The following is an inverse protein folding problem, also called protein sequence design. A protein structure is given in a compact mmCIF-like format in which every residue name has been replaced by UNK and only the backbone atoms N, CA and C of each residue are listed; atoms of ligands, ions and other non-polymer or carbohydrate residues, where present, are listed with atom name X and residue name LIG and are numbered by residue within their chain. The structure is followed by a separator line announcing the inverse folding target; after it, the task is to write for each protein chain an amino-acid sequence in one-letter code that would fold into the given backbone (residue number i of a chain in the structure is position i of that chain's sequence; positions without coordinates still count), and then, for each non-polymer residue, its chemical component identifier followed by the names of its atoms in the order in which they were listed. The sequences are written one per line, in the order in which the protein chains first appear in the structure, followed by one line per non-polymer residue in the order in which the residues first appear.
data_IF_363108330053
#
_entry.id   IF_363108330053
#
_cell.length_a   1.000
_cell.length_b   1.000
_cell.length_c   1.000
_cell.angle_alpha   90.00
_cell.angle_beta   90.00
_cell.angle_gamma   90.00
#
_symmetry.space_group_name_H-M   'P 1'
#
loop_
_entity.id
_entity.type
_entity.pdbx_description
1 polymer ?
#
# COMPACT_ATOMS: atom_id res chain seq x y z
N UNK A 1 -1.25 -86.36 -15.00
CA UNK A 1 -0.31 -85.88 -14.77
C UNK A 1 -0.36 -84.58 -15.52
N UNK A 2 0.11 -83.64 -15.37
CA UNK A 2 0.20 -82.50 -16.11
C UNK A 2 -1.29 -81.39 -15.93
N UNK A 3 -1.53 -80.70 -15.47
CA UNK A 3 -2.30 -79.47 -15.06
C UNK A 3 -1.72 -78.14 -13.71
N UNK A 4 -0.38 -78.26 -13.42
CA UNK A 4 -0.10 -77.18 -12.40
C UNK A 4 0.31 -75.41 -13.13
N UNK A 5 0.91 -75.86 -14.61
CA UNK A 5 1.77 -74.52 -15.09
C UNK A 5 0.82 -73.33 -15.52
N UNK A 6 -0.73 -73.59 -16.05
CA UNK A 6 -1.43 -72.47 -16.49
C UNK A 6 -2.17 -71.61 -15.59
N UNK A 7 -2.51 -72.31 -14.23
CA UNK A 7 -2.86 -71.40 -13.49
C UNK A 7 -1.66 -70.34 -12.66
N UNK A 8 -0.45 -70.30 -12.59
CA UNK A 8 0.63 -69.69 -11.94
C UNK A 8 0.68 -68.76 -13.23
N UNK A 9 0.77 -68.89 -14.36
CA UNK A 9 1.08 -67.80 -15.54
C UNK A 9 -0.38 -66.99 -15.37
N UNK A 10 -1.35 -67.16 -15.05
CA UNK A 10 -2.50 -66.42 -15.15
C UNK A 10 -2.15 -65.51 -13.94
N UNK A 11 -1.99 -66.32 -12.92
CA UNK A 11 -2.35 -65.29 -11.39
C UNK A 11 -1.26 -64.73 -11.69
N UNK A 12 0.10 -64.75 -12.51
CA UNK A 12 1.06 -63.85 -12.48
C UNK A 12 0.64 -62.54 -13.32
N UNK A 13 0.04 -62.85 -14.43
CA UNK A 13 -0.62 -61.71 -15.47
C UNK A 13 -1.67 -60.71 -14.89
N UNK A 14 -2.10 -61.36 -14.01
CA UNK A 14 -3.09 -60.40 -13.06
C UNK A 14 -2.05 -59.72 -12.35
N UNK A 15 -1.61 -60.49 -11.45
CA UNK A 15 -0.32 -59.15 -10.30
C UNK A 15 -0.01 -58.25 -10.94
N UNK A 16 0.87 -58.75 -12.38
CA UNK A 16 1.07 -57.42 -13.26
C UNK A 16 0.61 -56.87 -14.15
N UNK A 17 -0.46 -56.93 -14.08
CA UNK A 17 -1.38 -56.11 -14.46
C UNK A 17 -2.32 -54.94 -13.46
N UNK A 18 -2.20 -55.65 -12.52
CA UNK A 18 -2.12 -54.52 -11.11
C UNK A 18 -1.48 -53.63 -10.85
N UNK A 19 -0.03 -53.97 -10.72
CA UNK A 19 0.93 -53.19 -10.57
C UNK A 19 1.17 -52.23 -11.25
N UNK A 20 0.95 -52.27 -12.96
CA UNK A 20 1.18 -51.36 -13.84
C UNK A 20 -0.43 -50.55 -13.69
N UNK A 21 -1.26 -50.54 -13.23
CA UNK A 21 -2.33 -50.04 -12.93
C UNK A 21 -2.30 -49.30 -11.99
N UNK A 22 -1.98 -49.36 -11.13
CA UNK A 22 -1.33 -48.72 -9.49
C UNK A 22 -0.11 -47.97 -10.55
N UNK A 23 0.85 -48.30 -10.93
CA UNK A 23 2.16 -46.79 -11.04
C UNK A 23 1.49 -46.42 -12.26
N UNK A 24 0.43 -46.63 -12.82
CA UNK A 24 -0.10 -45.38 -14.23
C UNK A 24 -0.79 -44.38 -13.70
N UNK A 25 -1.83 -45.21 -12.18
CA UNK A 25 -2.61 -44.33 -11.40
C UNK A 25 -1.84 -43.09 -10.69
N UNK A 26 -0.32 -43.27 -9.83
CA UNK A 26 0.49 -42.59 -9.33
C UNK A 26 0.96 -41.57 -10.28
N UNK A 27 1.50 -42.07 -11.32
CA UNK A 27 2.29 -40.84 -12.31
C UNK A 27 1.22 -39.78 -13.25
N UNK A 28 0.09 -40.30 -13.33
CA UNK A 28 -1.12 -39.62 -13.52
C UNK A 28 -1.30 -38.58 -12.21
N UNK A 29 -1.48 -39.22 -11.21
CA UNK A 29 -1.91 -38.14 -9.99
C UNK A 29 -0.38 -37.31 -9.71
N UNK A 30 1.24 -37.58 -9.92
CA UNK A 30 1.83 -36.64 -9.99
C UNK A 30 1.83 -35.46 -11.21
N UNK A 31 1.46 -36.12 -12.22
CA UNK A 31 1.26 -34.67 -13.17
C UNK A 31 -0.04 -34.04 -12.80
N UNK A 32 -0.98 -34.34 -12.85
CA UNK A 32 -2.28 -33.59 -12.10
C UNK A 32 -1.73 -32.90 -11.21
N UNK A 33 -0.82 -33.04 -10.04
CA UNK A 33 -0.56 -32.47 -9.30
C UNK A 33 0.30 -31.44 -9.71
N UNK A 34 1.26 -31.46 -10.11
CA UNK A 34 2.55 -30.73 -10.44
C UNK A 34 1.83 -29.66 -11.69
N UNK A 35 0.88 -29.97 -12.78
CA UNK A 35 -0.17 -29.02 -13.55
C UNK A 35 -1.03 -27.90 -12.70
N UNK A 36 -1.48 -28.35 -11.37
CA UNK A 36 -2.09 -27.93 -10.47
C UNK A 36 -1.54 -26.84 -9.87
N UNK A 37 -0.13 -27.29 -9.02
CA UNK A 37 1.33 -26.34 -8.86
C UNK A 37 1.71 -25.19 -9.53
N UNK A 38 1.61 -25.33 -11.43
CA UNK A 38 1.41 -24.60 -12.11
C UNK A 38 0.88 -23.51 -12.31
N UNK A 39 -0.50 -23.95 -12.40
CA UNK A 39 -1.74 -23.28 -12.44
C UNK A 39 -1.61 -22.23 -11.01
N UNK A 40 -1.74 -22.75 -10.26
CA UNK A 40 -1.92 -21.70 -8.78
C UNK A 40 -0.71 -20.68 -8.64
N UNK A 41 0.76 -21.50 -8.95
CA UNK A 41 1.75 -20.02 -9.20
C UNK A 41 1.46 -18.77 -10.39
N UNK A 42 0.96 -19.79 -11.62
CA UNK A 42 0.51 -18.45 -12.26
C UNK A 42 -0.37 -17.37 -11.96
N UNK A 43 -1.96 -18.07 -11.47
CA UNK A 43 -2.66 -17.10 -10.59
C UNK A 43 -1.94 -16.08 -9.65
N UNK A 44 -1.26 -16.98 -8.61
CA UNK A 44 -0.44 -16.16 -7.80
C UNK A 44 0.22 -14.99 -8.24
N UNK A 45 1.29 -15.34 -9.56
CA UNK A 45 1.91 -13.74 -10.38
C UNK A 45 1.98 -13.15 -10.68
N UNK A 46 -0.43 -13.67 -11.59
CA UNK A 46 -1.39 -12.30 -11.75
C UNK A 46 -1.70 -11.47 -11.13
N UNK A 47 -2.06 -12.01 -9.83
CA UNK A 47 -2.79 -11.51 -8.54
C UNK A 47 -1.81 -10.32 -8.48
N UNK A 48 -0.45 -11.08 -8.18
CA UNK A 48 0.66 -9.99 -7.45
C UNK A 48 0.90 -8.83 -8.63
N UNK A 49 1.46 -9.14 -9.88
CA UNK A 49 1.20 -8.53 -11.04
C UNK A 49 0.25 -6.95 -10.98
N UNK A 50 -1.59 -7.94 -10.50
CA UNK A 50 -2.38 -6.43 -10.48
C UNK A 50 -2.46 -5.63 -9.59
N UNK A 51 -1.91 -6.46 -8.64
CA UNK A 51 -1.41 -5.47 -6.94
C UNK A 51 -0.71 -4.48 -6.98
N UNK A 52 0.48 -4.86 -7.89
CA UNK A 52 2.05 -4.06 -7.79
C UNK A 52 1.30 -2.75 -9.22
N UNK A 53 0.10 -3.07 -10.32
CA UNK A 53 -0.01 -2.44 -11.15
C UNK A 53 -1.14 -1.27 -10.16
N UNK A 54 -1.91 -1.74 -9.46
CA UNK A 54 -2.89 -0.84 -8.92
C UNK A 54 -2.45 0.27 -8.01
N UNK A 55 -1.08 -0.80 -7.08
CA UNK A 55 -0.77 0.34 -6.72
C UNK A 55 0.30 1.16 -7.22
N UNK A 56 0.78 1.05 -8.46
CA UNK A 56 1.34 2.44 -9.48
C UNK A 56 0.67 3.40 -9.23
N UNK A 57 -0.77 2.84 -10.04
CA UNK A 57 -1.33 3.98 -10.50
C UNK A 57 -2.45 4.77 -9.35
N UNK A 58 -2.28 4.06 -8.21
CA UNK A 58 -3.20 4.53 -6.59
C UNK A 58 -1.61 5.83 -6.28
N UNK A 59 -0.44 5.57 -6.54
CA UNK A 59 0.28 6.50 -6.23
C UNK A 59 0.83 7.41 -7.43
N UNK A 60 0.46 7.32 -8.34
CA UNK A 60 0.68 8.64 -9.57
C UNK A 60 -0.64 9.34 -9.64
N UNK A 61 -2.25 9.11 -9.19
CA UNK A 61 -3.15 9.66 -8.37
C UNK A 61 -3.03 10.66 -7.67
N UNK A 62 -2.51 10.33 -6.48
CA UNK A 62 -1.82 11.16 -5.07
C UNK A 62 -0.96 11.81 -5.66
N UNK A 63 0.49 11.19 -6.40
CA UNK A 63 0.99 13.08 -6.98
C UNK A 63 0.69 13.57 -8.06
N UNK A 64 -0.34 13.59 -8.86
CA UNK A 64 -1.16 14.31 -9.56
C UNK A 64 -1.78 15.37 -8.48
N UNK A 65 -2.74 14.92 -7.87
CA UNK A 65 -3.46 15.44 -6.92
C UNK A 65 -2.60 16.53 -5.52
N UNK A 66 -1.34 15.68 -5.42
CA UNK A 66 -0.52 17.34 -4.35
C UNK A 66 -0.19 18.13 -5.01
N UNK A 67 0.14 17.87 -6.62
CA UNK A 67 1.12 18.57 -7.83
C UNK A 67 -0.32 19.59 -7.86
N UNK A 68 -1.42 19.58 -8.11
CA UNK A 68 -2.48 20.15 -8.59
C UNK A 68 -3.15 20.87 -7.23
N UNK A 69 -2.96 20.57 -6.17
CA UNK A 69 -3.28 20.97 -5.00
C UNK A 69 -2.92 20.45 -3.54
N UNK A 70 -2.13 20.90 -3.60
CA UNK A 70 -1.53 20.36 -2.04
C UNK A 70 -1.97 20.95 -1.05
N UNK A 71 -3.14 21.73 -0.72
CA UNK A 71 -3.66 21.94 0.80
C UNK A 71 -4.50 20.67 0.93
N UNK A 72 -4.69 20.30 2.22
CA UNK A 72 -5.36 19.46 2.88
C UNK A 72 -5.35 19.80 4.26
N UNK A 73 -6.43 18.72 5.00
CA UNK A 73 -6.40 18.77 6.36
C UNK A 73 -5.16 18.11 7.01
N UNK A 74 -4.83 18.27 8.22
CA UNK A 74 -4.10 17.11 9.16
C UNK A 74 -4.85 17.12 10.64
N UNK A 75 -5.22 15.93 10.64
CA UNK A 75 -5.87 15.84 11.92
C UNK A 75 -4.55 14.83 13.17
N UNK A 76 -4.65 15.56 13.81
CA UNK A 76 -3.71 14.56 15.41
C UNK A 76 -4.86 14.59 16.39
N UNK A 77 -3.56 14.15 17.56
CA UNK A 77 -4.60 13.80 18.53
C UNK A 77 -4.04 14.94 19.80
N UNK A 78 -4.54 15.59 20.57
CA UNK A 78 -4.18 16.54 21.70
C UNK A 78 -5.02 16.46 23.07
N UNK A 79 -4.50 16.46 23.68
CA UNK A 79 -4.90 16.29 24.90
C UNK A 79 -6.65 15.17 24.97
N UNK A 80 -6.09 14.04 24.13
CA UNK A 80 -7.13 13.15 23.92
C UNK A 80 -8.03 13.45 23.10
N UNK A 81 -7.99 14.35 22.47
CA UNK A 81 -9.34 14.87 21.61
C UNK A 81 -8.70 14.88 19.91
N UNK A 82 -9.53 14.98 18.73
CA UNK A 82 -9.48 15.22 17.58
C UNK A 82 -8.65 16.65 17.70
N UNK A 83 -8.05 16.92 16.78
CA UNK A 83 -7.65 18.12 15.99
C UNK A 83 -6.90 18.32 15.20
N UNK A 84 -7.59 18.99 14.20
CA UNK A 84 -7.27 19.31 12.68
C UNK A 84 -7.19 20.57 12.16
N UNK A 85 -6.41 20.94 11.08
CA UNK A 85 -5.83 21.58 10.64
C UNK A 85 -5.45 21.85 8.92
N UNK A 86 -5.68 23.01 8.71
CA UNK A 86 -5.10 23.07 7.22
C UNK A 86 -3.41 23.18 7.10
N UNK A 87 -3.35 22.36 5.97
CA UNK A 87 -1.65 22.07 5.72
C UNK A 87 -1.30 22.22 4.69
N UNK A 88 -0.13 22.84 3.54
CA UNK A 88 0.29 22.48 2.91
C UNK A 88 1.31 21.19 2.96
N UNK A 89 0.98 20.51 1.94
CA UNK A 89 1.63 19.20 1.71
C UNK A 89 2.43 19.56 0.09
N UNK A 90 3.69 18.34 1.09
CA UNK A 90 5.18 18.00 -0.37
C UNK A 90 4.77 16.42 -0.09
N UNK A 91 5.80 15.98 -1.75
CA UNK A 91 5.77 14.65 -1.56
C UNK A 91 7.45 14.27 -1.79
N UNK A 92 8.05 13.16 -1.64
CA UNK A 92 8.70 11.92 -2.19
C UNK A 92 8.21 10.73 -1.83
N UNK A 93 7.98 10.45 -3.50
CA UNK A 93 7.26 9.04 -3.49
C UNK A 93 6.47 8.78 -2.95
N UNK A 94 5.77 8.18 -2.11
CA UNK A 94 4.61 7.93 -1.39
C UNK A 94 4.63 8.75 -0.04
N UNK A 95 6.16 9.17 0.44
CA UNK A 95 6.49 10.26 1.70
C UNK A 95 5.41 11.23 1.37
N UNK A 96 4.78 11.94 2.52
CA UNK A 96 4.39 13.34 2.32
C UNK A 96 4.75 13.94 3.53
N UNK A 97 5.43 15.20 3.12
CA UNK A 97 5.65 16.11 3.82
C UNK A 97 4.83 17.61 4.56
N UNK A 98 5.16 17.51 5.48
CA UNK A 98 3.96 19.16 5.98
C UNK A 98 5.24 20.37 6.67
N UNK A 99 4.95 21.00 6.03
CA UNK A 99 6.34 22.42 6.67
C UNK A 99 5.50 22.90 7.47
N UNK A 100 6.20 23.08 8.57
CA UNK A 100 5.57 23.61 9.78
C UNK A 100 6.74 24.52 11.12
N UNK A 101 6.22 25.51 11.52
CA UNK A 101 7.22 26.03 12.78
C UNK A 101 7.44 24.94 13.96
N UNK A 102 8.58 24.74 14.86
CA UNK A 102 9.40 24.43 15.84
C UNK A 102 8.21 24.68 17.00
N UNK A 103 7.96 25.98 17.32
CA UNK A 103 7.11 26.34 18.25
C UNK A 103 5.44 26.30 18.43
N UNK A 104 5.41 25.65 17.56
CA UNK A 104 4.36 25.04 17.79
C UNK A 104 4.01 23.64 18.47
N UNK A 105 1.76 23.81 19.09
CA UNK A 105 1.90 22.41 19.78
C UNK A 105 1.58 21.27 19.21
N UNK A 106 2.15 21.07 18.07
CA UNK A 106 1.81 19.97 17.02
C UNK A 106 2.87 18.89 17.13
N UNK A 107 4.15 19.44 17.66
CA UNK A 107 5.28 18.50 17.96
C UNK A 107 5.74 17.46 18.70
N UNK A 108 4.79 18.45 19.97
CA UNK A 108 4.33 17.62 21.50
C UNK A 108 2.93 16.78 21.14
N UNK A 109 2.22 17.01 20.23
CA UNK A 109 0.97 16.43 19.62
C UNK A 109 1.46 14.74 19.31
N UNK A 110 2.80 15.32 18.24
CA UNK A 110 3.10 14.55 17.04
C UNK A 110 4.37 13.36 18.41
N UNK A 111 4.71 13.77 19.17
CA UNK A 111 5.63 13.03 19.84
C UNK A 111 4.83 12.10 20.79
N UNK A 112 3.88 12.81 21.48
CA UNK A 112 2.87 11.88 22.30
C UNK A 112 1.48 10.52 21.35
N UNK A 113 1.77 11.02 20.23
CA UNK A 113 1.01 10.47 19.39
C UNK A 113 0.92 10.31 17.86
N UNK A 114 2.09 9.31 17.38
CA UNK A 114 2.37 9.64 15.77
C UNK A 114 1.55 9.29 15.04
N UNK A 115 0.32 8.52 15.48
CA UNK A 115 -0.92 8.58 14.43
C UNK A 115 -1.52 9.49 13.57
N UNK A 116 -1.45 10.16 12.31
CA UNK A 116 -2.06 11.18 11.96
C UNK A 116 -3.22 11.02 10.39
N UNK A 117 -4.21 11.40 10.63
CA UNK A 117 -5.22 11.39 9.50
C UNK A 117 -4.81 12.40 8.61
N UNK A 118 -5.13 12.71 7.12
CA UNK A 118 -4.75 13.54 6.09
C UNK A 118 -6.22 13.29 5.27
N UNK A 119 -6.50 14.25 4.98
CA UNK A 119 -8.00 14.56 3.56
C UNK A 119 -7.22 15.61 2.65
N UNK A 120 -7.49 15.24 1.93
CA UNK A 120 -6.51 15.53 0.76
C UNK A 120 -7.33 15.99 -0.85
N UNK A 121 -7.48 17.03 -1.63
CA UNK A 121 -7.99 16.59 -3.15
C UNK A 121 -9.55 17.71 -3.23
N UNK A 122 -9.72 17.91 -2.01
CA UNK A 122 -11.98 17.73 -2.02
C UNK A 122 -11.95 19.15 -2.64
N UNK A 123 -12.51 19.96 -3.53
CA UNK A 123 -12.42 21.12 -4.02
C UNK A 123 -14.05 21.46 -3.81
N UNK A 124 -13.77 22.64 -2.78
CA UNK A 124 -15.22 22.96 -2.27
C UNK A 124 -16.23 23.87 -3.25
N UNK A 125 -16.01 24.29 -4.50
CA UNK A 125 -16.76 23.66 -5.74
C UNK A 125 -16.98 22.97 -6.41
N UNK A 126 -16.39 21.70 -5.96
CA UNK A 126 -17.01 20.63 -6.53
C UNK A 126 -16.48 19.08 -5.35
N UNK A 127 -17.98 19.55 -4.78
CA UNK A 127 -18.25 18.49 -3.39
C UNK A 127 -18.45 17.44 -3.91
N UNK A 128 -18.38 16.95 -5.16
CA UNK A 128 -18.96 15.10 -5.74
C UNK A 128 -17.28 15.43 -6.42
N UNK A 129 -16.50 16.04 -6.29
CA UNK A 129 -14.85 15.37 -6.78
C UNK A 129 -14.24 14.05 -5.77
N UNK A 130 -13.10 13.81 -7.03
CA UNK A 130 -11.83 13.06 -6.15
C UNK A 130 -11.27 13.39 -4.93
N UNK A 131 -10.89 12.67 -4.09
CA UNK A 131 -10.15 13.23 -2.55
C UNK A 131 -9.30 12.04 -2.37
N UNK A 132 -8.74 12.08 -1.50
CA UNK A 132 -8.05 11.15 -0.86
C UNK A 132 -7.71 11.09 0.71
N UNK A 133 -8.62 9.36 1.57
CA UNK A 133 -7.95 9.50 2.83
C UNK A 133 -6.72 8.82 2.79
N UNK A 134 -5.89 9.75 4.13
CA UNK A 134 -4.69 8.78 4.26
C UNK A 134 -4.53 8.51 5.84
N UNK A 135 -4.17 7.14 6.56
CA UNK A 135 -3.52 7.09 7.78
C UNK A 135 -2.05 6.92 7.73
N UNK A 136 -1.48 7.36 8.20
CA UNK A 136 0.01 7.79 7.96
C UNK A 136 0.94 7.87 9.96
N UNK A 137 1.67 7.65 9.78
CA UNK A 137 2.96 7.41 11.11
C UNK A 137 3.56 9.26 10.71
N UNK A 138 2.89 10.11 11.49
CA UNK A 138 4.61 11.49 11.61
C UNK A 138 5.60 11.14 12.44
N UNK A 139 6.74 12.03 11.97
CA UNK A 139 7.75 11.83 12.80
C UNK A 139 8.41 13.48 12.17
N UNK A 140 9.36 13.73 13.32
CA UNK A 140 9.88 15.00 12.84
C UNK A 140 11.25 15.08 11.97
N UNK A 141 11.24 15.50 10.77
CA UNK A 141 12.72 16.22 10.12
C UNK A 141 12.26 17.30 10.25
N UNK A 142 14.22 17.43 11.13
CA UNK A 142 14.35 18.94 10.87
C UNK A 142 16.34 18.97 10.46
N UNK A 143 16.29 17.84 9.28
CA UNK A 143 17.80 17.78 8.32
C UNK A 143 17.47 19.11 7.47
N UNK A 144 19.13 19.75 7.07
CA UNK A 144 19.06 20.94 6.20
C UNK A 144 18.79 20.81 4.54
N UNK A 145 18.93 19.49 4.94
CA UNK A 145 18.67 18.78 2.73
C UNK A 145 16.69 18.54 2.88
N UNK A 146 16.54 18.22 3.73
CA UNK A 146 14.90 18.19 3.57
C UNK A 146 14.65 19.66 3.63
N UNK A 147 14.97 20.63 4.38
CA UNK A 147 14.06 21.88 4.32
C UNK A 147 14.76 22.52 3.37
N UNK A 148 15.64 22.64 2.56
CA UNK A 148 15.90 23.30 1.33
C UNK A 148 15.24 22.21 0.15
N UNK A 149 15.40 21.22 -0.01
CA UNK A 149 14.72 20.22 -1.00
C UNK A 149 12.96 21.22 -1.11
N UNK A 150 12.72 20.91 0.13
CA UNK A 150 10.70 21.25 0.17
C UNK A 150 10.71 22.89 0.70
N UNK A 151 11.40 23.37 0.39
CA UNK A 151 11.10 24.74 0.38
C UNK A 151 10.46 25.24 -0.88
N UNK A 152 9.05 26.01 -0.72
CA UNK A 152 8.16 26.58 -1.31
C UNK A 152 8.16 27.95 -0.99
N UNK A 153 8.28 29.01 -1.93
CA UNK A 153 8.00 30.68 -1.59
C UNK A 153 6.59 30.94 -1.10
N UNK A 154 5.89 30.08 -1.20
CA UNK A 154 4.38 29.99 -0.35
C UNK A 154 4.61 29.68 1.32
N UNK A 155 5.56 29.60 1.68
CA UNK A 155 5.69 29.30 3.18
C UNK A 155 5.98 30.83 4.01
N UNK A 156 6.94 31.61 3.03
CA UNK A 156 7.05 33.28 3.83
C UNK A 156 6.34 33.34 4.19
N UNK A 157 5.07 33.46 4.25
CA UNK A 157 4.00 33.72 5.32
C UNK A 157 3.97 32.98 6.40
N UNK A 158 5.31 32.38 6.87
CA UNK A 158 5.14 31.56 8.34
C UNK A 158 6.54 31.62 8.79
N UNK A 159 7.23 31.20 7.84
CA UNK A 159 8.99 31.01 8.12
C UNK A 159 9.84 32.34 7.39
N UNK A 160 10.71 32.52 7.50
CA UNK A 160 11.82 33.09 7.13
C UNK A 160 12.41 33.07 5.87
N UNK A 161 12.63 31.94 5.68
CA UNK A 161 13.79 30.95 4.67
C UNK A 161 13.64 29.07 4.76
N UNK A 162 14.40 28.87 3.95
CA UNK A 162 14.84 27.41 3.95
C UNK A 162 15.79 27.19 5.45
N UNK A 163 16.67 27.94 5.46
CA UNK A 163 17.50 28.36 6.24
C UNK A 163 16.69 28.48 8.02
N UNK A 164 15.63 29.01 8.36
CA UNK A 164 14.53 29.39 9.24
C UNK A 164 15.04 28.19 10.59
N UNK A 165 15.10 28.62 11.65
CA UNK A 165 15.43 27.73 13.09
C UNK A 165 14.13 27.08 13.16
N UNK A 166 13.35 27.75 13.29
CA UNK A 166 12.17 27.23 13.87
C UNK A 166 11.31 26.10 12.18
N UNK A 167 12.11 26.36 10.88
CA UNK A 167 11.52 25.61 9.55
C UNK A 167 11.66 24.16 10.25
N UNK A 168 10.61 23.21 10.73
CA UNK A 168 11.07 21.91 10.24
C UNK A 168 9.84 21.06 9.63
N UNK A 169 10.15 19.96 8.88
CA UNK A 169 8.65 19.40 8.49
C UNK A 169 8.31 18.32 9.63
N UNK A 170 7.09 17.69 8.88
CA UNK A 170 6.88 16.78 9.60
C UNK A 170 7.03 15.33 7.91
N UNK A 171 7.38 14.63 8.37
CA UNK A 171 7.33 13.08 7.63
C UNK A 171 6.17 12.47 7.98
N UNK A 172 5.60 12.57 6.66
CA UNK A 172 3.96 11.32 7.26
C UNK A 172 4.89 10.53 6.17
N UNK A 173 4.47 8.98 6.85
CA UNK A 173 4.53 7.86 6.22
C UNK A 173 3.66 7.01 6.31
N UNK A 174 2.59 7.13 4.87
CA UNK A 174 1.30 6.17 4.88
C UNK A 174 1.42 4.70 5.07
N UNK A 175 0.28 4.34 5.75
CA UNK A 175 0.15 3.05 6.20
C UNK A 175 -1.25 2.38 5.01
N UNK A 176 -2.51 3.15 5.58
CA UNK A 176 -3.49 3.18 4.09
C UNK A 176 -3.51 4.28 3.95
N UNK A 177 -3.51 4.04 2.56
CA UNK A 177 -4.60 4.96 1.61
C UNK A 177 -5.56 4.49 0.66
N UNK A 178 -6.48 5.63 0.49
CA UNK A 178 -8.03 5.52 0.25
C UNK A 178 -8.09 6.58 -0.58
N UNK A 179 -8.39 6.25 -2.18
CA UNK A 179 -8.70 7.19 -3.21
C UNK A 179 -10.41 7.05 -3.31
N UNK A 180 -11.23 8.43 -3.30
CA UNK A 180 -12.19 8.53 -3.86
C UNK A 180 -12.66 9.02 -5.02
N UNK A 181 -12.82 8.28 -6.02
CA UNK A 181 -13.03 9.01 -7.22
C UNK A 181 -14.39 9.91 -7.51
N UNK A 182 -15.24 10.10 -6.57
CA UNK A 182 -16.26 10.73 -6.39
C UNK A 182 -17.10 10.39 -4.82
N UNK A 183 -17.00 11.41 -4.44
CA UNK A 183 -18.10 11.27 -2.75
C UNK A 183 -19.13 10.41 -2.68
N UNK A 184 -18.86 9.01 -2.06
CA UNK A 184 -19.85 8.33 -1.44
C UNK A 184 -20.00 7.27 -2.51
N UNK A 185 -18.79 7.20 -3.45
CA UNK A 185 -18.53 5.51 -3.93
C UNK A 185 -17.40 4.92 -3.33
N UNK A 186 -17.53 3.19 -3.48
CA UNK A 186 -16.18 2.57 -2.72
C UNK A 186 -14.54 3.07 -3.34
N UNK A 187 -13.66 3.21 -1.92
CA UNK A 187 -12.65 3.54 -2.53
C UNK A 187 -11.97 2.08 -3.47
N UNK A 188 -10.99 2.42 -4.14
CA UNK A 188 -9.74 1.88 -4.20
C UNK A 188 -8.54 2.13 -3.31
N UNK A 189 -8.16 1.23 -2.12
CA UNK A 189 -7.61 1.11 -1.24
C UNK A 189 -5.98 0.30 -1.46
N UNK A 190 -4.88 1.03 -1.01
CA UNK A 190 -3.69 0.39 -0.78
C UNK A 190 -3.18 0.37 0.69
N UNK A 191 -2.78 -0.89 1.10
CA UNK A 191 -2.13 -0.99 2.28
C UNK A 191 -0.63 -1.19 1.98
N UNK A 192 0.39 -0.77 2.97
CA UNK A 192 1.34 -0.52 3.21
C UNK A 192 1.89 -1.65 4.09
#
# INVERSE_FOLDING_TARGET
MSTPFFFKTVILIIFVGIIILNFYKIVLARRIICHKTDWNVQIKMEEMKGELCMSEQLKKKMMDMLDESGVGTLATIRNSKPFSRFMLFFYEDLTIYAATNKNTHKVEDIETNPNVHILLGLDVKNANGEYFEIEAKASIDSSPESRQKFWDEKLRNWLSGPDDPNYILLKLEPEHIRYFSKAGEHPEELSI
#
